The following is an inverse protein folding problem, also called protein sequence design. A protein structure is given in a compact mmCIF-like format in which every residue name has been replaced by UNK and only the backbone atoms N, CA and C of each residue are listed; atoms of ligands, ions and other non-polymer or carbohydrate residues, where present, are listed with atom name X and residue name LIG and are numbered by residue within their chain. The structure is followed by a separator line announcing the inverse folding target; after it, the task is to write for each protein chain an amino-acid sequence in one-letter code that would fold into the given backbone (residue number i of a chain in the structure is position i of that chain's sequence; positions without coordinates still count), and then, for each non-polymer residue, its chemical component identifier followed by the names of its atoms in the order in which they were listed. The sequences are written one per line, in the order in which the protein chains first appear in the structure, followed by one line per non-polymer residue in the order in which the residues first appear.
data_IF_549470790453
#
_entry.id   IF_549470790453
#
_cell.length_a   1.000
_cell.length_b   1.000
_cell.length_c   1.000
_cell.angle_alpha   90.00
_cell.angle_beta   90.00
_cell.angle_gamma   90.00
#
_symmetry.space_group_name_H-M   'P 1'
#
loop_
_entity.id
_entity.type
_entity.pdbx_description
1 polymer ?
#
# COMPACT_ATOMS: atom_id res chain seq x y z
N UNK A 1 -6.59 -28.97 -1.02
CA UNK A 1 -5.53 -29.20 -0.24
C UNK A 1 -4.70 -27.38 -0.06
N UNK A 2 -4.98 -26.92 0.79
CA UNK A 2 -5.69 -25.24 1.14
C UNK A 2 -4.07 -25.11 1.58
N UNK A 3 -2.86 -24.68 0.62
CA UNK A 3 -1.48 -24.36 0.99
C UNK A 3 -1.50 -23.06 2.63
N UNK A 4 -1.88 -22.91 3.31
CA UNK A 4 -1.96 -21.53 4.34
C UNK A 4 -0.31 -21.38 4.56
N UNK A 5 0.36 -20.91 3.49
CA UNK A 5 1.98 -20.11 3.46
C UNK A 5 2.14 -19.33 4.51
N UNK A 6 2.14 -19.40 5.52
CA UNK A 6 2.53 -18.35 6.62
C UNK A 6 2.77 -17.28 6.06
N UNK A 7 2.48 -16.19 6.96
CA UNK A 7 2.86 -15.06 6.36
C UNK A 7 4.85 -14.76 6.52
N UNK A 8 5.58 -15.02 7.16
CA UNK A 8 6.94 -15.53 7.52
C UNK A 8 7.40 -16.62 6.40
N UNK A 9 7.26 -16.87 5.51
CA UNK A 9 7.71 -17.66 4.44
C UNK A 9 7.61 -17.12 3.67
N UNK A 10 7.05 -15.98 3.65
CA UNK A 10 7.34 -14.95 2.26
C UNK A 10 8.20 -13.73 2.12
N UNK A 11 8.53 -13.21 3.65
CA UNK A 11 9.47 -12.59 3.64
C UNK A 11 10.81 -12.87 3.02
N UNK A 12 11.55 -13.74 2.82
CA UNK A 12 12.78 -13.98 2.95
C UNK A 12 12.58 -13.71 1.38
N UNK A 13 11.62 -14.42 0.78
CA UNK A 13 11.67 -14.46 -0.69
C UNK A 13 11.52 -13.03 -1.59
N UNK A 14 10.72 -12.55 -0.56
CA UNK A 14 10.69 -10.97 -0.83
C UNK A 14 11.78 -10.06 -0.93
N UNK A 15 12.10 -9.90 0.26
CA UNK A 15 13.33 -9.31 0.19
C UNK A 15 14.90 -8.94 -0.58
N UNK A 16 14.79 -10.93 -1.16
CA UNK A 16 15.70 -11.12 -1.71
C UNK A 16 15.50 -10.59 -3.21
N UNK A 17 14.25 -10.39 -3.84
CA UNK A 17 13.33 -9.78 -5.21
C UNK A 17 13.41 -8.43 -4.90
N UNK A 18 13.19 -7.76 -3.93
CA UNK A 18 13.75 -6.56 -4.01
C UNK A 18 14.76 -6.04 -4.42
N UNK A 19 15.67 -6.92 -3.40
CA UNK A 19 17.52 -6.70 -3.62
C UNK A 19 17.57 -6.42 -5.03
N UNK A 20 17.40 -7.83 -5.57
CA UNK A 20 17.57 -8.20 -6.78
C UNK A 20 16.74 -7.35 -8.20
N UNK A 21 16.09 -6.19 -7.85
CA UNK A 21 15.10 -5.30 -8.97
C UNK A 21 14.57 -4.67 -8.06
N UNK A 22 15.00 -3.46 -7.91
CA UNK A 22 14.38 -2.53 -6.80
C UNK A 22 13.67 -1.62 -7.48
N UNK A 23 13.77 -1.42 -8.83
CA UNK A 23 12.92 -0.22 -9.52
C UNK A 23 11.77 -0.86 -9.54
N UNK A 24 11.61 -2.51 -9.62
CA UNK A 24 10.29 -2.86 -9.70
C UNK A 24 9.09 -2.53 -8.45
N UNK A 25 9.49 -2.05 -7.47
CA UNK A 25 9.26 -1.72 -6.49
C UNK A 25 8.22 -0.16 -6.61
N UNK A 26 9.12 0.50 -7.58
CA UNK A 26 8.95 2.03 -7.39
C UNK A 26 7.65 2.64 -8.16
N UNK A 27 6.90 3.31 -7.84
CA UNK A 27 6.11 4.11 -8.56
C UNK A 27 6.34 4.66 -9.67
N UNK A 28 4.91 4.31 -10.70
CA UNK A 28 5.43 4.69 -12.20
C UNK A 28 6.01 5.89 -12.27
N UNK A 29 5.10 7.50 -11.99
CA UNK A 29 5.20 8.18 -11.79
C UNK A 29 6.94 9.04 -11.31
N UNK A 30 7.54 8.39 -10.76
CA UNK A 30 9.21 7.89 -10.39
C UNK A 30 9.74 7.66 -11.47
N UNK A 31 9.56 6.52 -12.13
CA UNK A 31 10.09 5.79 -13.26
C UNK A 31 10.11 6.75 -14.62
N UNK A 32 8.74 7.31 -14.94
CA UNK A 32 8.69 8.76 -16.13
C UNK A 32 9.63 9.77 -15.76
N UNK A 33 9.86 10.16 -14.49
CA UNK A 33 10.18 11.49 -14.57
C UNK A 33 12.13 11.09 -14.69
N UNK A 34 12.51 9.83 -13.60
CA UNK A 34 13.90 9.18 -14.61
C UNK A 34 14.00 9.22 -15.86
N UNK A 35 13.73 8.59 -16.65
CA UNK A 35 13.46 8.00 -18.02
C UNK A 35 12.75 8.67 -19.35
N UNK A 36 12.43 10.26 -18.26
CA UNK A 36 11.73 11.04 -19.79
C UNK A 36 10.38 10.31 -20.30
N UNK A 37 9.49 11.39 -20.82
CA UNK A 37 8.49 11.16 -21.36
C UNK A 37 8.43 10.30 -22.90
N UNK A 38 9.75 8.89 -22.54
CA UNK A 38 10.40 7.88 -23.90
C UNK A 38 9.32 7.00 -23.97
N UNK A 39 8.75 6.43 -22.66
CA UNK A 39 7.89 5.08 -22.99
C UNK A 39 6.77 4.95 -22.61
N UNK A 40 5.71 4.70 -23.25
CA UNK A 40 4.42 4.07 -23.34
C UNK A 40 4.42 2.93 -22.34
N UNK A 41 3.60 2.62 -21.32
CA UNK A 41 3.41 1.51 -20.67
C UNK A 41 3.89 0.22 -20.99
N UNK A 42 3.56 -0.32 -22.08
CA UNK A 42 4.16 -1.86 -22.16
C UNK A 42 5.72 -1.85 -22.72
N UNK A 43 6.04 -0.63 -23.23
CA UNK A 43 7.67 -0.59 -23.18
C UNK A 43 8.22 -0.34 -22.04
N UNK A 44 7.69 0.27 -20.91
CA UNK A 44 8.26 0.31 -19.63
C UNK A 44 8.62 -1.20 -19.02
N UNK A 45 6.98 -1.60 -19.04
CA UNK A 45 7.16 -3.11 -18.36
C UNK A 45 7.87 -3.96 -18.87
N UNK A 46 7.96 -4.25 -20.19
CA UNK A 46 8.98 -4.75 -21.09
C UNK A 46 10.36 -4.59 -20.48
N UNK A 47 10.91 -3.55 -20.45
CA UNK A 47 11.83 -2.42 -20.00
C UNK A 47 12.83 -3.01 -18.47
N UNK A 48 11.35 -3.17 -17.65
CA UNK A 48 11.83 -3.66 -16.51
C UNK A 48 11.54 -4.86 -16.34
N UNK A 49 11.36 -5.83 -17.02
CA UNK A 49 11.73 -7.40 -17.35
C UNK A 49 13.52 -7.77 -17.41
N UNK A 50 14.27 -6.60 -17.87
CA UNK A 50 15.62 -6.69 -18.68
C UNK A 50 16.42 -6.66 -17.12
N UNK A 51 17.35 -7.39 -16.74
CA UNK A 51 18.64 -7.46 -15.79
C UNK A 51 19.53 -6.08 -15.92
N UNK A 52 19.70 -6.07 -17.28
CA UNK A 52 20.88 -4.40 -17.59
C UNK A 52 20.02 -3.07 -17.46
N UNK A 53 18.57 -3.36 -17.35
CA UNK A 53 17.87 -2.36 -17.57
C UNK A 53 17.51 -1.87 -15.95
N UNK A 54 17.08 -3.21 -15.56
CA UNK A 54 16.79 -2.66 -13.70
C UNK A 54 18.00 -2.18 -13.16
N UNK A 55 19.19 -2.58 -13.43
CA UNK A 55 20.43 -2.46 -12.50
C UNK A 55 20.67 -0.24 -13.00
N UNK A 56 20.70 -0.22 -14.03
CA UNK A 56 21.31 1.51 -15.04
C UNK A 56 19.87 1.88 -13.97
N UNK A 57 18.72 1.64 -14.19
CA UNK A 57 17.72 2.00 -13.31
C UNK A 57 17.73 2.42 -12.12
N UNK A 58 18.46 1.61 -11.13
CA UNK A 58 18.28 1.71 -9.61
C UNK A 58 19.50 2.82 -9.14
N UNK A 59 20.68 2.45 -10.38
CA UNK A 59 21.14 3.73 -10.07
C UNK A 59 20.79 4.91 -10.01
N UNK A 60 20.11 4.84 -11.45
CA UNK A 60 19.39 6.33 -11.45
C UNK A 60 18.95 7.21 -10.87
N UNK A 61 18.03 6.21 -10.09
CA UNK A 61 16.94 6.33 -8.78
C UNK A 61 17.93 6.41 -7.47
N UNK A 62 18.91 6.30 -7.12
CA UNK A 62 19.82 6.32 -6.14
C UNK A 62 20.65 7.33 -6.42
N UNK A 63 21.71 7.65 -7.75
CA UNK A 63 21.92 9.25 -8.01
C UNK A 63 20.89 10.70 -7.85
N UNK A 64 19.76 10.03 -7.96
CA UNK A 64 18.59 11.08 -8.02
C UNK A 64 18.28 11.43 -7.26
N UNK A 65 17.82 10.41 -5.99
CA UNK A 65 17.25 10.77 -4.66
C UNK A 65 17.97 10.10 -3.36
N UNK A 66 19.49 10.29 -3.60
CA UNK A 66 20.15 10.01 -2.45
C UNK A 66 19.71 8.87 -1.66
N UNK A 67 19.59 7.65 -2.26
CA UNK A 67 19.37 6.24 -1.63
C UNK A 67 20.56 5.59 -1.48
N UNK A 68 20.35 4.86 -0.47
CA UNK A 68 21.48 3.59 -0.40
C UNK A 68 21.33 2.89 -1.50
N UNK A 69 22.23 1.98 -1.63
CA UNK A 69 22.23 0.33 -2.48
C UNK A 69 21.85 -0.47 -1.71
N UNK A 70 20.49 -0.87 -2.40
CA UNK A 70 19.59 -1.95 -1.81
C UNK A 70 20.78 -3.17 -1.49
N UNK A 71 21.20 -3.36 -1.75
CA UNK A 71 22.64 -4.46 -1.33
C UNK A 71 23.21 -4.27 0.38
N UNK A 72 23.23 -2.94 0.37
CA UNK A 72 23.74 -2.74 1.49
C UNK A 72 22.36 -2.02 3.40
N UNK A 73 21.16 -2.37 2.34
CA UNK A 73 20.50 -1.75 3.28
C UNK A 73 20.66 -2.72 4.20
N UNK A 74 19.69 -2.85 5.61
CA UNK A 74 19.13 -3.22 6.45
C UNK A 74 17.92 -4.08 6.16
N UNK A 75 18.04 -5.31 6.38
CA UNK A 75 16.87 -6.29 5.84
C UNK A 75 15.55 -5.49 7.05
N UNK A 76 14.33 -5.61 7.29
CA UNK A 76 13.36 -5.14 7.56
C UNK A 76 12.58 -6.68 8.39
N UNK A 77 12.16 -6.36 9.28
CA UNK A 77 11.49 -7.56 9.81
C UNK A 77 10.72 -8.19 9.31
N UNK A 78 10.55 -9.56 9.52
CA UNK A 78 10.31 -10.55 8.89
C UNK A 78 8.38 -10.15 8.37
N UNK A 79 7.89 -9.71 9.71
CA UNK A 79 6.21 -9.29 9.19
C UNK A 79 6.03 -8.39 8.60
N UNK A 80 6.94 -7.69 7.63
CA UNK A 80 7.10 -6.47 7.32
C UNK A 80 7.82 -6.88 6.21
N UNK A 81 8.66 -7.61 5.80
CA UNK A 81 9.66 -7.90 4.57
C UNK A 81 8.59 -8.36 3.27
N UNK A 82 7.64 -8.99 3.33
CA UNK A 82 6.35 -9.46 2.44
C UNK A 82 5.52 -8.15 1.79
N UNK A 83 5.55 -7.34 2.34
CA UNK A 83 5.15 -5.70 2.09
C UNK A 83 5.40 -5.64 0.53
N UNK A 84 7.11 -5.99 1.04
CA UNK A 84 7.95 -5.37 -0.59
C UNK A 84 7.55 -6.17 -1.75
N UNK A 85 6.95 -7.40 -1.56
CA UNK A 85 6.28 -8.23 -2.84
C UNK A 85 4.86 -7.54 -3.18
N UNK A 86 4.63 -6.69 -2.51
CA UNK A 86 3.20 -5.46 -3.23
C UNK A 86 3.37 -4.82 -4.00
N UNK A 87 2.82 -4.35 -5.38
CA UNK A 87 2.86 -4.12 -6.93
C UNK A 87 3.16 -2.30 -6.17
N UNK A 88 3.72 -1.40 -6.88
CA UNK A 88 4.27 -0.26 -6.92
C UNK A 88 2.56 0.81 -6.80
N UNK A 89 1.93 -0.09 -7.57
CA UNK A 89 0.44 0.66 -7.53
C UNK A 89 -0.16 0.25 -6.39
N UNK A 90 -0.21 -0.71 -5.56
CA UNK A 90 -0.72 -1.06 -4.57
C UNK A 90 -0.34 0.05 -3.45
N UNK A 91 -0.40 1.46 -3.55
CA UNK A 91 0.06 2.53 -2.42
C UNK A 91 -1.77 2.87 -1.68
N UNK A 92 -1.89 3.24 -2.98
CA UNK A 92 -3.23 4.40 -2.99
C UNK A 92 -4.17 3.20 -2.05
N UNK A 93 -4.22 2.04 -2.89
CA UNK A 93 -5.74 0.86 -1.97
C UNK A 93 -4.91 0.57 -0.35
N UNK A 94 -3.78 0.06 -0.54
CA UNK A 94 -2.99 0.18 1.14
C UNK A 94 -3.94 1.62 2.21
N UNK A 95 -3.67 2.75 1.07
CA UNK A 95 -3.79 4.23 2.30
C UNK A 95 -5.08 4.09 2.74
N UNK A 96 -5.95 3.50 1.68
CA UNK A 96 -7.59 3.51 1.45
C UNK A 96 -7.98 2.58 2.71
N UNK A 97 -7.39 1.16 2.14
CA UNK A 97 -7.68 0.27 3.33
C UNK A 97 -7.67 0.55 4.98
N UNK A 98 -6.35 0.97 4.93
CA UNK A 98 -5.38 1.40 6.45
C UNK A 98 -6.81 2.09 6.59
N UNK A 99 -7.42 3.90 6.34
CA UNK A 99 -8.03 4.29 6.61
C UNK A 99 -9.19 4.03 7.15
N UNK A 100 -10.19 3.02 6.35
CA UNK A 100 -11.42 2.77 6.49
C UNK A 100 -11.26 1.28 7.72
N UNK A 101 -10.25 0.85 8.00
CA UNK A 101 -9.93 -0.24 9.28
C UNK A 101 -9.89 0.85 10.28
N UNK A 102 -8.91 1.55 10.23
CA UNK A 102 -8.73 2.66 11.47
C UNK A 102 -10.08 3.46 11.25
N UNK A 103 -11.20 3.88 10.69
CA UNK A 103 -12.77 4.14 10.98
C UNK A 103 -13.96 2.92 10.99
N UNK A 104 -13.26 2.00 11.35
CA UNK A 104 -14.41 0.90 11.09
C UNK A 104 -15.32 1.03 11.93
N UNK A 105 -15.58 1.53 13.07
CA UNK A 105 -16.39 2.11 13.74
C UNK A 105 -17.93 2.73 13.15
N UNK A 106 -16.88 3.90 12.61
CA UNK A 106 -18.52 4.47 11.99
C UNK A 106 -19.02 3.74 10.89
N UNK A 107 -18.14 2.60 10.37
CA UNK A 107 -19.28 1.66 9.28
C UNK A 107 -19.79 0.95 9.74
N UNK A 108 -19.20 0.03 11.32
CA UNK A 108 -19.91 -1.19 12.02
C UNK A 108 -21.42 -0.96 12.76
N UNK A 109 -21.34 0.53 13.25
CA UNK A 109 -22.44 0.57 14.30
C UNK A 109 -23.37 1.91 13.36
N UNK A 110 -23.42 1.51 11.94
CA UNK A 110 -24.31 1.92 11.20
C UNK A 110 -25.20 0.89 10.28
N UNK A 111 -26.92 1.24 11.04
CA UNK A 111 -27.75 0.35 10.77
C UNK A 111 -28.93 0.86 9.63
N UNK A 112 -28.97 2.18 9.60
CA UNK A 112 -29.87 2.91 8.23
C UNK A 112 -29.41 2.14 7.11
N UNK A 113 -30.51 1.63 6.79
CA UNK A 113 -30.10 1.28 5.23
C UNK A 113 -29.69 2.42 3.77
N UNK A 114 -30.29 3.46 3.87
CA UNK A 114 -29.62 4.46 3.51
C UNK A 114 -28.64 5.19 3.40
N UNK A 115 -27.60 4.97 4.49
CA UNK A 115 -26.72 5.24 5.02
C UNK A 115 -25.30 4.41 4.90
N UNK A 116 -25.71 3.01 5.00
CA UNK A 116 -25.11 1.76 4.12
C UNK A 116 -24.82 1.90 3.18
N UNK A 117 -25.89 2.49 2.15
CA UNK A 117 -25.76 2.36 0.96
C UNK A 117 -24.95 3.27 -0.10
N UNK A 118 -25.08 4.05 1.00
CA UNK A 118 -24.04 5.62 0.79
C UNK A 118 -22.35 5.52 1.01
N UNK A 119 -22.41 4.32 2.13
CA UNK A 119 -21.02 4.16 2.67
C UNK A 119 -20.16 3.32 1.48
N UNK A 120 -20.99 1.96 1.18
CA UNK A 120 -20.85 1.28 -0.10
C UNK A 120 -20.57 1.94 -0.90
N UNK A 121 -21.43 2.84 -1.77
CA UNK A 121 -20.99 3.66 -2.67
C UNK A 121 -19.90 4.52 -2.65
N UNK A 122 -19.49 5.21 -1.61
CA UNK A 122 -18.32 6.13 -1.24
C UNK A 122 -17.00 5.63 -1.06
N UNK A 123 -16.65 4.45 -0.44
CA UNK A 123 -15.88 3.97 -0.13
C UNK A 123 -15.54 2.12 -0.50
N UNK A 124 -16.31 1.92 -1.75
CA UNK A 124 -16.58 0.51 -2.39
C UNK A 124 -17.22 -0.75 -1.02
N UNK A 125 -17.57 -1.80 -2.01
CA UNK A 125 -17.85 -2.88 -1.37
C UNK A 125 -17.05 -3.36 -0.33
N UNK A 126 -16.21 -3.97 -0.66
CA UNK A 126 -14.72 -4.76 -0.45
C UNK A 126 -14.13 -3.51 0.59
N UNK A 127 -14.31 -2.55 0.48
CA UNK A 127 -13.70 -1.68 1.82
C UNK A 127 -14.74 -1.85 3.07
N UNK A 128 -16.11 -1.54 2.65
CA UNK A 128 -17.17 -1.52 3.59
C UNK A 128 -16.90 -3.05 4.19
N UNK A 129 -16.89 -4.43 3.42
CA UNK A 129 -16.77 -5.75 4.19
C UNK A 129 -14.86 -5.52 4.72
N UNK A 130 -14.21 -4.94 4.54
CA UNK A 130 -12.88 -4.99 5.40
C UNK A 130 -12.90 -4.59 7.07
N UNK A 131 -14.01 -2.91 6.54
CA UNK A 131 -14.73 -2.37 7.88
C UNK A 131 -15.04 -3.61 9.20
N UNK A 132 -16.01 -4.44 8.48
CA UNK A 132 -16.57 -5.00 9.60
C UNK A 132 -15.70 -5.88 9.60
N UNK A 133 -15.16 -6.89 9.04
CA UNK A 133 -14.05 -7.98 9.71
C UNK A 133 -12.86 -7.29 10.33
N UNK A 134 -12.42 -6.24 10.42
CA UNK A 134 -11.27 -5.50 11.04
C UNK A 134 -11.64 -4.27 12.06
N UNK A 135 -12.93 -4.52 12.73
CA UNK A 135 -13.51 -3.75 13.51
C UNK A 135 -13.00 -3.63 15.00
N UNK A 136 -11.86 -4.72 15.06
CA UNK A 136 -11.20 -4.79 16.33
C UNK A 136 -10.07 -3.65 16.52
N UNK A 137 -9.54 -3.57 15.31
CA UNK A 137 -8.38 -2.85 15.07
C UNK A 137 -8.97 -1.06 15.10
N UNK A 138 -10.38 -0.89 14.68
CA UNK A 138 -10.88 0.78 14.91
C UNK A 138 -9.87 1.52 16.40
N UNK A 139 -9.51 2.65 15.44
CA UNK A 139 -8.68 3.49 16.83
C UNK A 139 -9.94 5.11 16.41
N UNK A 140 -10.14 5.06 15.63
CA UNK A 140 -11.21 6.96 15.51
C UNK A 140 -12.52 6.71 16.22
N UNK A 141 -12.74 7.34 17.10
CA UNK A 141 -13.95 7.19 17.61
C UNK A 141 -15.13 7.58 16.15
N UNK A 142 -16.58 7.09 16.78
CA UNK A 142 -17.29 7.06 15.22
C UNK A 142 -18.47 8.07 15.52
N UNK A 143 -17.64 9.23 14.70
CA UNK A 143 -18.18 10.77 14.29
C UNK A 143 -18.02 10.92 13.35
N UNK A 144 -18.63 11.01 12.16
CA UNK A 144 -18.97 12.07 11.23
C UNK A 144 -20.39 11.62 10.53
N UNK A 145 -21.59 12.09 10.79
CA UNK A 145 -22.76 11.96 10.34
C UNK A 145 -22.66 12.68 8.98
N UNK A 146 -21.67 13.06 8.52
CA UNK A 146 -21.24 13.91 6.75
C UNK A 146 -20.35 12.80 6.58
N UNK A 147 -20.79 11.98 5.62
CA UNK A 147 -20.38 10.73 4.86
C UNK A 147 -19.12 11.55 3.94
N UNK A 148 -18.93 13.16 3.39
CA UNK A 148 -17.74 13.49 2.87
C UNK A 148 -16.37 14.04 4.29
N UNK A 149 -16.93 14.62 5.29
CA UNK A 149 -16.01 14.38 6.28
C UNK A 149 -15.26 13.33 6.42
N UNK A 150 -16.35 11.97 6.75
CA UNK A 150 -15.84 10.56 6.97
C UNK A 150 -14.83 10.81 6.15
N UNK A 151 -15.18 10.75 5.05
CA UNK A 151 -13.72 10.64 3.46
C UNK A 151 -12.25 11.23 3.73
N UNK A 152 -12.44 12.57 4.20
CA UNK A 152 -11.68 13.05 4.37
C UNK A 152 -10.45 12.64 5.37
N UNK A 153 -11.44 12.19 6.55
CA UNK A 153 -10.63 11.64 7.66
C UNK A 153 -10.11 10.59 7.52
N UNK A 154 -10.92 9.26 6.84
CA UNK A 154 -10.39 7.92 6.29
C UNK A 154 -9.18 8.20 5.39
N UNK A 155 -8.99 9.42 4.67
CA UNK A 155 -8.10 9.27 3.63
C UNK A 155 -6.76 9.92 4.78
N UNK A 156 -6.64 10.97 5.47
CA UNK A 156 -5.66 11.18 6.23
C UNK A 156 -4.98 10.49 7.46
N UNK A 157 -6.23 9.50 7.89
CA UNK A 157 -5.81 8.65 8.85
C UNK A 157 -5.50 7.52 8.47
N UNK A 158 -5.62 6.89 7.31
CA UNK A 158 -4.95 5.97 6.26
C UNK A 158 -3.96 6.26 5.56
N UNK A 159 -3.47 7.67 5.44
CA UNK A 159 -2.19 7.80 4.89
C UNK A 159 -0.95 8.23 6.53
N UNK A 160 -1.70 8.39 7.86
CA UNK A 160 -0.96 8.31 9.14
C UNK A 160 -0.56 7.47 9.22
N UNK A 161 -1.25 5.67 9.35
CA UNK A 161 -1.24 4.75 9.28
C UNK A 161 0.17 4.17 8.68
N UNK A 162 0.14 4.44 7.25
CA UNK A 162 1.19 4.19 6.27
C UNK A 162 2.66 5.26 6.72
N UNK A 163 2.48 5.72 7.08
CA UNK A 163 4.17 6.92 7.88
C UNK A 163 4.14 6.21 8.66
N UNK A 164 3.27 5.79 10.05
CA UNK A 164 3.74 5.68 10.98
C UNK A 164 4.08 3.82 10.96
N UNK A 165 4.21 2.67 10.19
CA UNK A 165 4.39 2.03 9.72
C UNK A 165 5.75 2.46 8.80
N UNK A 166 5.94 3.07 8.24
CA UNK A 166 7.34 3.71 7.29
C UNK A 166 8.40 4.17 8.67
N UNK A 167 8.05 4.99 9.74
CA UNK A 167 9.19 5.37 11.15
C UNK A 167 9.52 4.56 11.66
N UNK A 168 9.20 2.92 11.44
CA UNK A 168 9.89 1.96 12.26
C UNK A 168 10.81 0.89 11.37
N UNK A 169 10.80 1.58 9.60
CA UNK A 169 11.60 0.78 9.25
C UNK A 169 12.98 1.27 8.74
N UNK A 170 14.52 1.00 9.07
CA UNK A 170 15.04 1.73 8.70
C UNK A 170 15.08 2.71 7.88
N UNK A 171 15.57 3.92 7.99
CA UNK A 171 15.53 5.35 7.14
C UNK A 171 16.01 5.30 5.96
N UNK A 172 17.05 3.85 4.99
CA UNK A 172 17.28 4.12 4.27
C UNK A 172 16.46 2.76 3.12
N UNK A 173 16.30 1.71 4.13
CA UNK A 173 14.71 1.42 3.63
C UNK A 173 13.51 2.51 3.14
N UNK A 174 13.34 3.22 4.53
CA UNK A 174 12.00 3.42 4.60
C UNK A 174 12.11 4.78 2.94
N UNK A 175 13.21 5.68 2.96
CA UNK A 175 13.45 6.13 1.21
C UNK A 175 13.08 5.54 0.03
N UNK A 176 13.73 4.20 0.06
CA UNK A 176 13.23 3.33 -1.03
C UNK A 176 11.57 3.19 -1.13
N UNK A 177 11.13 2.88 0.31
CA UNK A 177 9.73 2.40 0.42
C UNK A 177 8.18 3.49 -0.84
N UNK A 178 8.87 4.51 0.20
CA UNK A 178 8.25 5.80 -0.11
C UNK A 178 8.13 5.83 -1.91
N UNK A 179 9.57 5.79 -2.21
CA UNK A 179 9.18 6.03 -3.78
C UNK A 179 7.94 4.47 -4.46
N UNK A 180 7.23 3.92 -3.61
CA UNK A 180 6.77 2.56 -4.21
C UNK A 180 5.33 2.77 -3.80
N UNK A 181 5.12 3.67 -2.60
CA UNK A 181 4.05 3.93 -2.29
C UNK A 181 3.82 5.45 -2.73
N UNK A 182 4.58 6.04 -3.53
CA UNK A 182 4.18 7.36 -3.81
C UNK A 182 2.48 7.85 -4.80
N UNK A 183 1.95 7.04 -4.70
CA UNK A 183 0.79 7.01 -5.42
C UNK A 183 -0.16 7.54 -4.50
N UNK A 184 0.17 7.25 -3.04
CA UNK A 184 -0.55 7.49 -1.88
C UNK A 184 0.02 8.16 -0.78
N UNK A 185 1.38 8.21 -0.87
CA UNK A 185 1.89 8.72 -0.14
C UNK A 185 1.25 10.10 1.43
N UNK A 186 1.57 9.86 2.31
CA UNK A 186 1.30 11.39 3.02
C UNK A 186 2.14 12.58 2.57
N UNK A 187 1.56 13.58 2.56
CA UNK A 187 2.02 14.79 2.88
C UNK A 187 3.19 14.75 4.19
N UNK A 188 4.52 15.60 4.07
CA UNK A 188 5.69 15.53 5.31
C UNK A 188 4.30 15.48 6.90
N UNK A 189 3.39 16.46 6.65
CA UNK A 189 2.96 16.76 7.91
C UNK A 189 1.76 15.21 8.34
N UNK A 190 1.50 14.51 7.36
CA UNK A 190 0.32 13.25 8.01
C UNK A 190 0.47 12.81 9.52
N UNK A 191 1.87 12.64 9.79
CA UNK A 191 1.96 11.78 11.18
C UNK A 191 1.90 13.29 12.34
N UNK A 192 2.15 14.28 11.66
CA UNK A 192 2.18 15.54 12.71
C UNK A 192 0.25 15.66 12.99
N UNK A 193 -0.50 15.65 12.17
CA UNK A 193 -1.89 15.59 12.47
C UNK A 193 -2.45 14.51 12.76
N UNK A 194 -1.64 13.61 13.23
CA UNK A 194 -2.40 12.12 13.51
C UNK A 194 -2.59 11.99 14.81
N UNK A 195 -3.55 11.11 15.64
CA UNK A 195 -3.91 11.06 16.52
C UNK A 195 -2.81 10.07 16.84
N UNK A 196 -2.63 10.04 18.56
CA UNK A 196 -1.55 8.96 18.57
C UNK A 196 -1.53 7.77 19.06
N UNK A 197 -2.93 7.28 19.03
CA UNK A 197 -3.73 5.82 18.61
C UNK A 197 -3.45 5.39 17.14
N UNK A 198 -3.33 6.06 16.30
CA UNK A 198 -3.16 5.82 15.03
C UNK A 198 -1.89 5.98 15.03
N UNK A 199 -0.88 6.15 15.23
CA UNK A 199 0.31 6.31 15.43
C UNK A 199 0.86 4.66 15.91
N UNK A 200 0.15 4.80 17.23
CA UNK A 200 0.51 3.58 17.77
C UNK A 200 -0.19 2.05 16.74
N UNK A 201 -1.27 2.27 16.73
CA UNK A 201 -1.57 1.48 15.62
C UNK A 201 -1.68 1.14 14.22
N UNK A 202 -1.27 1.83 13.53
CA UNK A 202 -1.05 2.22 12.14
C UNK A 202 -0.53 0.87 11.58
N UNK A 203 1.12 0.58 12.12
CA UNK A 203 1.36 -0.77 11.75
C UNK A 203 0.76 -2.17 11.63
N UNK A 204 0.28 -2.43 12.65
CA UNK A 204 -0.73 -3.52 13.08
C UNK A 204 -2.10 -3.05 11.87
N UNK A 205 -2.65 -1.92 11.34
CA UNK A 205 -3.27 -1.37 10.77
C UNK A 205 -2.70 -2.08 9.47
N UNK A 206 -1.36 -1.41 8.89
CA UNK A 206 -1.16 -1.66 7.54
C UNK A 206 -0.77 -2.95 7.27
N UNK A 207 -0.33 -3.88 8.11
CA UNK A 207 -0.26 -5.32 7.88
C UNK A 207 -1.82 -6.20 7.50
N UNK A 208 -2.24 -5.43 8.53
CA UNK A 208 -3.53 -6.20 7.75
C UNK A 208 -4.44 -5.69 6.83
N UNK A 209 -4.14 -4.10 6.35
CA UNK A 209 -4.82 -3.67 4.94
C UNK A 209 -3.85 -4.51 3.99
N UNK A 210 -2.92 -4.20 4.00
CA UNK A 210 -1.76 -4.89 2.93
C UNK A 210 -2.30 -6.43 2.69
N UNK A 211 -2.17 -7.20 3.46
CA UNK A 211 -3.30 -8.60 3.11
C UNK A 211 -4.44 -8.62 2.32
N UNK A 212 -5.24 -7.53 2.76
CA UNK A 212 -6.56 -7.65 1.90
C UNK A 212 -6.11 -7.03 0.84
N UNK A 213 -5.05 -6.12 0.26
CA UNK A 213 -4.70 -5.63 -0.88
C UNK A 213 -4.09 -6.73 -1.94
N UNK A 214 -3.01 -7.71 -1.40
CA UNK A 214 -2.63 -8.70 -1.81
C UNK A 214 -3.17 -10.02 -2.08
N UNK A 215 -4.86 -10.22 -1.80
CA UNK A 215 -5.81 -10.76 -1.77
C UNK A 215 -6.80 -10.36 -2.94
N UNK A 216 -6.60 -9.15 -3.18
CA UNK A 216 -7.78 -8.58 -3.74
C UNK A 216 -6.84 -8.46 -5.88
N UNK A 217 -5.12 -8.29 -5.69
CA UNK A 217 -4.64 -8.07 -6.33
C UNK A 217 -4.54 -9.92 -7.39
N UNK A 218 -4.34 -11.04 -6.29
CA UNK A 218 -4.70 -12.43 -7.17
C UNK A 218 -5.80 -12.45 -7.88
N UNK A 219 -6.52 -11.76 -7.08
CA UNK A 219 -8.79 -12.51 -7.06
C UNK A 219 -8.39 -11.94 -8.77
N UNK A 220 -8.01 -10.43 -8.90
CA UNK A 220 -8.03 -9.81 -10.12
C UNK A 220 -6.80 -10.57 -11.20
N UNK A 221 -6.37 -10.86 -10.55
CA UNK A 221 -5.26 -11.89 -11.72
C UNK A 221 -5.67 -12.93 -11.94
N UNK A 222 -6.53 -14.04 -11.51
CA UNK A 222 -7.58 -14.96 -11.31
C UNK A 222 -8.74 -14.47 -12.13
N UNK A 223 -9.26 -13.95 -12.28
CA UNK A 223 -10.54 -13.48 -13.06
C UNK A 223 -10.35 -13.85 -14.58
N UNK A 224 -10.70 -14.92 -14.72
CA UNK A 224 -10.77 -15.07 -16.57
C UNK A 224 -11.14 -14.25 -17.30
N UNK A 225 -10.17 -13.51 -18.49
CA UNK A 225 -10.99 -12.70 -18.96
C UNK A 225 -11.93 -13.68 -20.03
N UNK A 226 -13.24 -13.18 -19.38
CA UNK A 226 -14.31 -13.24 -20.20
C UNK A 226 -13.94 -12.76 -21.64
N UNK A 227 -13.62 -13.75 -23.11
CA UNK A 227 -14.05 -13.77 -24.00
C UNK A 227 -14.79 -13.35 -24.61
N UNK A 228 -14.51 -12.18 -25.57
CA UNK A 228 -15.53 -11.27 -26.35
C UNK A 228 -15.95 -12.10 -27.57
N UNK A 229 -16.74 -12.30 -27.98
CA UNK A 229 -16.84 -12.91 -29.16
C UNK A 229 -17.81 -11.29 -29.33
N UNK A 230 -17.04 -11.30 -30.53
CA UNK A 230 -18.21 -9.86 -31.63
C UNK A 230 -17.32 -9.15 -31.91
#
# INVERSE_FOLDING_TARGET
MKGTHTVAERGVPAWRAFVAAPARCVARPWLQDCLGDIAGDALLESLMRHPRFQRRLAQRLIDRHGLMPPETLPAPAEEDAWLLALPASAGADLAHYCGVICHAAAFVREIRAPRVVALKHRFGDAAFAAALANRGLAVAAAAADDIERLAREVERDGQACVSAWLSLQPPELAAWLRLGLASGLPGEGALEEASPEVCRQGPRIVRCAAAIVDAEIRESEHAPTADTPG
#
